data_IF_629132591019
#
_entry.id   IF_629132591019
#
_cell.length_a   1.000
_cell.length_b   1.000
_cell.length_c   1.000
_cell.angle_alpha   90.00
_cell.angle_beta   90.00
_cell.angle_gamma   90.00
#
_symmetry.space_group_name_H-M   'P 1'
#
loop_
_entity.id
_entity.type
_entity.pdbx_description
1 polymer ?
#
# COMPACT_ATOMS: atom_id res chain seq x y z
N UNK A 1 26.69 22.20 -25.57
CA UNK A 1 26.79 22.27 -24.37
C UNK A 1 25.36 23.00 -23.89
N UNK A 2 24.94 24.09 -23.99
CA UNK A 2 23.66 25.04 -23.38
C UNK A 2 22.53 23.97 -23.11
N UNK A 3 22.05 22.67 -24.06
CA UNK A 3 21.01 22.15 -24.50
C UNK A 3 21.51 20.75 -23.45
N UNK A 4 22.45 20.57 -23.44
CA UNK A 4 22.96 19.28 -22.50
C UNK A 4 23.05 19.50 -20.79
N UNK A 5 23.29 20.97 -20.79
CA UNK A 5 23.65 21.51 -19.19
C UNK A 5 21.96 21.66 -18.47
N UNK A 6 20.65 22.04 -19.57
CA UNK A 6 19.25 22.57 -18.98
C UNK A 6 18.61 20.78 -18.80
N UNK A 7 19.38 20.30 -19.98
CA UNK A 7 18.51 18.80 -19.51
C UNK A 7 19.17 17.76 -18.26
N UNK A 8 20.51 18.08 -18.00
CA UNK A 8 20.87 17.67 -17.12
C UNK A 8 20.58 18.00 -15.75
N UNK A 9 20.06 19.53 -15.46
CA UNK A 9 19.14 20.18 -14.40
C UNK A 9 18.44 19.71 -14.60
N UNK A 10 17.59 19.57 -15.28
CA UNK A 10 16.02 18.94 -15.08
C UNK A 10 15.87 17.64 -14.89
N UNK A 11 16.75 16.89 -15.06
CA UNK A 11 17.02 15.53 -14.42
C UNK A 11 17.13 15.90 -12.81
N UNK A 12 18.41 16.79 -12.68
CA UNK A 12 18.96 16.98 -10.96
C UNK A 12 17.61 17.22 -10.26
N UNK A 13 16.54 18.18 -10.86
CA UNK A 13 15.30 18.44 -9.90
C UNK A 13 14.65 17.41 -9.73
N UNK A 14 14.12 16.83 -10.60
CA UNK A 14 13.54 15.58 -10.65
C UNK A 14 13.48 14.12 -9.22
N UNK A 15 15.03 14.83 -9.78
CA UNK A 15 15.87 13.07 -8.44
C UNK A 15 15.80 13.97 -6.85
N UNK A 16 15.75 15.09 -6.93
CA UNK A 16 15.54 15.67 -5.27
C UNK A 16 14.05 15.84 -5.24
N UNK A 17 12.98 15.87 -5.96
CA UNK A 17 11.83 15.76 -5.56
C UNK A 17 11.53 14.75 -5.27
N UNK A 18 12.03 13.28 -6.21
CA UNK A 18 11.33 12.14 -6.02
C UNK A 18 11.80 11.79 -4.54
N UNK A 19 13.14 12.47 -3.75
CA UNK A 19 13.55 12.05 -2.47
C UNK A 19 12.45 12.62 -1.18
N UNK A 20 11.92 14.06 -1.99
CA UNK A 20 11.31 14.88 -0.48
C UNK A 20 9.97 14.23 -0.61
N UNK A 21 9.47 13.45 -1.20
CA UNK A 21 7.86 13.06 -1.34
C UNK A 21 7.79 12.08 -0.74
N UNK A 22 8.45 11.45 0.39
CA UNK A 22 8.22 10.12 1.18
C UNK A 22 7.55 10.56 2.55
N UNK A 23 6.49 9.75 2.93
CA UNK A 23 6.21 9.79 4.45
C UNK A 23 5.87 8.64 4.87
N UNK A 24 6.56 8.51 6.18
CA UNK A 24 6.48 7.25 6.80
C UNK A 24 6.05 7.27 8.26
N UNK A 25 5.09 6.45 7.93
CA UNK A 25 4.18 6.06 9.31
C UNK A 25 4.59 5.01 10.37
N UNK A 26 4.99 4.82 11.17
CA UNK A 26 5.10 3.97 12.55
C UNK A 26 3.90 3.36 13.05
N UNK A 27 4.25 2.41 13.62
CA UNK A 27 3.44 1.62 14.15
C UNK A 27 1.85 1.39 13.76
N UNK A 28 1.11 0.58 14.18
CA UNK A 28 -0.49 -0.24 13.36
C UNK A 28 -0.42 -1.76 13.62
N UNK A 29 -1.53 -2.36 13.64
CA UNK A 29 -2.33 -3.29 14.10
C UNK A 29 -2.53 -3.84 12.33
N UNK A 30 -1.96 -5.06 12.50
CA UNK A 30 -2.12 -5.75 10.76
C UNK A 30 -3.37 -7.05 11.20
N UNK A 31 -4.67 -7.30 10.76
CA UNK A 31 -5.59 -8.00 10.82
C UNK A 31 -5.57 -8.60 9.61
N UNK A 32 -5.58 -10.00 9.19
CA UNK A 32 -6.27 -10.57 7.66
C UNK A 32 -7.69 -10.76 8.06
N UNK A 33 -8.26 -10.35 7.04
CA UNK A 33 -9.93 -10.45 6.77
C UNK A 33 -10.31 -10.86 5.41
N UNK A 34 -11.08 -12.22 5.66
CA UNK A 34 -11.42 -12.77 4.76
C UNK A 34 -12.90 -12.33 4.54
N UNK A 35 -13.56 -12.19 3.31
CA UNK A 35 -15.19 -11.78 2.70
C UNK A 35 -15.21 -13.21 1.38
N UNK A 36 -16.79 -13.34 1.96
CA UNK A 36 -17.28 -14.37 1.29
C UNK A 36 -17.12 -13.68 0.07
N UNK A 37 -17.27 -13.61 -1.27
CA UNK A 37 -17.40 -12.99 -2.81
C UNK A 37 -18.42 -12.46 -2.88
N UNK A 38 -19.88 -13.53 -2.83
CA UNK A 38 -21.10 -13.11 -3.41
C UNK A 38 -22.54 -12.80 -2.41
N UNK A 39 -21.86 -12.77 -0.84
CA UNK A 39 -22.50 -11.78 0.12
C UNK A 39 -21.71 -10.70 0.75
N UNK A 40 -20.61 -10.74 0.81
CA UNK A 40 -20.01 -9.57 1.05
C UNK A 40 -20.10 -9.87 2.65
N UNK A 41 -20.22 -11.01 3.34
CA UNK A 41 -20.29 -11.14 4.68
C UNK A 41 -18.64 -11.48 5.02
N UNK A 42 -18.34 -10.84 5.89
CA UNK A 42 -17.00 -11.37 6.93
C UNK A 42 -17.21 -12.49 7.26
N UNK A 43 -16.06 -13.66 6.45
CA UNK A 43 -15.91 -15.03 7.05
C UNK A 43 -15.27 -14.97 8.77
N UNK A 44 -14.05 -14.42 8.61
CA UNK A 44 -13.32 -14.15 10.14
C UNK A 44 -12.33 -12.54 9.70
N UNK A 45 -12.10 -11.58 10.61
CA UNK A 45 -10.92 -11.10 11.18
C UNK A 45 -10.24 -11.55 12.33
N UNK A 46 -8.86 -11.76 12.06
CA UNK A 46 -7.79 -12.12 12.75
C UNK A 46 -7.22 -11.38 12.86
N UNK A 47 -5.87 -10.76 13.98
CA UNK A 47 -4.83 -10.47 14.10
C UNK A 47 -3.70 -10.89 13.25
N UNK A 48 -3.25 -10.96 13.04
CA UNK A 48 -2.06 -11.10 11.48
C UNK A 48 -0.35 -10.59 12.19
N UNK A 49 -0.30 -9.52 12.25
CA UNK A 49 0.98 -8.61 12.50
C UNK A 49 0.55 -7.34 13.30
N UNK A 50 2.03 -6.44 13.45
CA UNK A 50 2.23 -5.40 13.53
C UNK A 50 3.24 -4.77 12.54
N UNK A 51 2.53 -3.32 12.18
CA UNK A 51 3.48 -2.56 11.43
C UNK A 51 4.65 -2.10 12.14
N UNK A 52 5.73 -2.35 11.43
CA UNK A 52 7.38 -2.01 11.64
C UNK A 52 7.71 -0.37 10.98
N UNK A 53 7.00 -0.52 9.78
CA UNK A 53 6.87 0.95 9.08
C UNK A 53 5.73 0.83 7.41
N UNK A 54 5.02 1.97 7.20
CA UNK A 54 4.68 1.93 5.98
C UNK A 54 5.25 2.91 5.27
N UNK A 55 5.91 3.30 4.60
CA UNK A 55 6.39 4.22 3.62
C UNK A 55 5.65 4.56 2.36
N UNK A 56 4.83 5.79 2.26
CA UNK A 56 4.25 6.24 0.85
C UNK A 56 5.23 7.27 0.19
N UNK A 57 5.26 6.61 -0.86
CA UNK A 57 6.10 7.65 -2.00
C UNK A 57 5.05 8.24 -2.37
N UNK A 58 5.11 9.81 -2.98
CA UNK A 58 3.67 10.45 -3.42
C UNK A 58 3.97 10.15 -4.67
N UNK A 59 5.50 10.22 -5.21
CA UNK A 59 5.49 10.73 -6.72
C UNK A 59 5.26 9.67 -6.99
N UNK A 60 5.96 8.36 -6.83
CA UNK A 60 5.15 6.95 -7.57
C UNK A 60 3.41 6.82 -7.30
N UNK A 61 3.14 7.27 -5.99
CA UNK A 61 1.71 6.84 -5.17
C UNK A 61 2.16 5.28 -4.91
N UNK A 62 3.08 4.69 -4.76
CA UNK A 62 3.04 3.91 -3.72
C UNK A 62 3.78 3.46 -2.34
N UNK A 63 2.72 2.21 -2.28
CA UNK A 63 3.42 1.84 -0.71
C UNK A 63 4.27 0.39 -0.54
N UNK A 64 5.30 0.87 0.76
CA UNK A 64 5.72 -0.41 0.97
C UNK A 64 5.87 -0.52 2.87
N UNK A 65 5.22 -1.77 3.00
CA UNK A 65 4.67 -1.90 3.66
C UNK A 65 5.53 -3.22 4.44
N UNK A 66 6.20 -2.48 5.68
CA UNK A 66 7.06 -3.39 6.86
C UNK A 66 6.13 -4.12 8.15
N UNK A 67 6.05 -5.17 8.61
CA UNK A 67 5.92 -5.79 9.62
C UNK A 67 6.01 -6.75 10.18
N UNK A 68 5.90 -7.05 11.58
CA UNK A 68 6.11 -8.15 12.73
C UNK A 68 4.89 -9.45 12.38
N UNK A 69 5.50 -10.63 11.81
CA UNK A 69 4.59 -11.26 12.28
C UNK A 69 5.05 -12.28 13.68
N UNK A 70 4.44 -13.60 14.09
CA UNK A 70 5.36 -14.24 15.02
C UNK A 70 6.14 -15.09 14.35
N UNK A 71 6.42 -15.56 13.61
CA UNK A 71 7.16 -15.64 12.72
C UNK A 71 8.93 -15.15 12.32
N UNK A 72 8.36 -13.56 12.02
CA UNK A 72 9.46 -13.04 12.06
C UNK A 72 9.23 -11.55 11.21
N UNK A 73 10.13 -10.98 10.61
CA UNK A 73 9.72 -9.46 9.67
C UNK A 73 9.58 -9.82 8.88
N UNK A 74 8.81 -9.23 7.56
CA UNK A 74 8.20 -9.67 6.47
C UNK A 74 7.94 -8.34 5.55
N UNK A 75 7.49 -7.99 4.77
CA UNK A 75 7.61 -6.79 3.92
C UNK A 75 6.66 -6.95 2.46
N UNK A 76 6.06 -6.02 1.91
CA UNK A 76 5.56 -6.31 0.43
C UNK A 76 4.87 -4.51 -0.02
N UNK A 77 5.51 -4.54 -1.25
CA UNK A 77 5.01 -3.44 -1.75
C UNK A 77 4.10 -3.39 -3.12
N UNK A 78 3.19 -2.24 -2.91
CA UNK A 78 2.51 -2.01 -3.88
C UNK A 78 2.75 -0.39 -5.32
N UNK A 79 2.61 -0.71 -6.33
CA UNK A 79 2.44 0.14 -6.89
C UNK A 79 1.15 0.98 -7.65
N UNK A 80 1.28 2.35 -7.29
CA UNK A 80 -0.21 2.59 -7.89
C UNK A 80 -0.60 2.44 -9.72
N UNK A 81 -1.51 2.12 -10.07
CA UNK A 81 -1.86 1.92 -11.80
C UNK A 81 -2.94 2.81 -11.94
N UNK A 82 -4.05 2.89 -11.72
CA UNK A 82 -5.03 3.86 -11.35
C UNK A 82 -5.79 4.36 -10.60
N UNK A 83 -6.68 5.51 -10.15
CA UNK A 83 -7.66 5.70 -9.38
C UNK A 83 -9.22 5.09 -9.94
N UNK A 84 -9.69 4.67 -8.98
CA UNK A 84 -11.24 3.64 -9.46
C UNK A 84 -11.95 5.10 -8.90
N UNK A 85 -13.99 4.14 -9.25
CA UNK A 85 -14.30 4.82 -9.23
C UNK A 85 -14.88 5.38 -7.48
N UNK A 86 -15.23 6.04 -7.28
CA UNK A 86 -15.57 6.30 -5.82
C UNK A 86 -14.07 6.43 -4.84
N UNK A 87 -12.89 6.46 -5.09
CA UNK A 87 -11.86 7.14 -4.61
C UNK A 87 -10.79 6.28 -4.44
N UNK A 88 -11.64 4.87 -4.58
CA UNK A 88 -10.45 3.54 -4.53
C UNK A 88 -9.19 3.41 -5.34
N UNK A 89 -7.37 3.05 -4.63
CA UNK A 89 -7.08 3.11 -5.56
C UNK A 89 -7.03 1.75 -5.84
N UNK A 90 -6.17 1.66 -7.47
CA UNK A 90 -5.72 0.38 -8.15
C UNK A 90 -4.57 0.06 -8.20
N UNK A 91 -4.35 -1.22 -7.29
CA UNK A 91 -2.37 -1.06 -7.04
C UNK A 91 -1.75 -2.24 -7.47
N UNK A 92 -0.73 -2.61 -8.08
CA UNK A 92 -0.20 -3.32 -8.49
C UNK A 92 1.16 -4.20 -7.33
N UNK A 93 1.03 -5.51 -7.02
CA UNK A 93 1.97 -6.03 -5.83
C UNK A 93 3.69 -5.46 -7.00
N UNK A 94 4.51 -4.96 -6.26
CA UNK A 94 6.20 -4.65 -7.18
C UNK A 94 6.96 -6.12 -7.16
N UNK A 95 6.55 -7.54 -6.05
CA UNK A 95 6.91 -8.60 -6.40
C UNK A 95 6.22 -9.92 -6.95
N UNK A 96 5.11 -9.64 -6.85
CA UNK A 96 4.16 -10.39 -7.69
C UNK A 96 3.53 -9.55 -9.13
N UNK A 97 3.55 -9.20 -10.14
CA UNK A 97 2.72 -8.23 -10.89
C UNK A 97 1.59 -8.81 -11.76
N UNK A 98 1.21 -10.24 -11.18
CA UNK A 98 -0.19 -11.11 -11.49
C UNK A 98 -1.37 -10.55 -10.31
N UNK A 99 -0.62 -9.57 -9.11
CA UNK A 99 -1.79 -9.71 -8.37
C UNK A 99 -2.19 -7.94 -7.95
N UNK A 100 -2.62 -7.98 -7.66
CA UNK A 100 -3.71 -6.39 -7.70
C UNK A 100 -4.26 -6.64 -6.59
N UNK A 101 -4.31 -5.20 -6.06
CA UNK A 101 -4.66 -4.83 -4.74
C UNK A 101 -5.67 -3.31 -5.06
N UNK A 102 -7.55 -3.59 -4.79
CA UNK A 102 -7.82 -1.98 -4.10
C UNK A 102 -7.65 -1.76 -2.86
N UNK A 103 -6.96 -0.77 -2.95
CA UNK A 103 -6.48 -0.26 -1.79
C UNK A 103 -7.32 1.61 -1.07
N UNK A 104 -7.82 1.10 -0.11
CA UNK A 104 -8.38 2.22 0.34
C UNK A 104 -7.54 3.13 1.16
N UNK A 105 -6.70 3.91 1.22
CA UNK A 105 -6.28 4.56 1.96
C UNK A 105 -6.88 6.05 2.58
N UNK A 106 -6.73 5.79 4.05
CA UNK A 106 -7.35 6.71 5.54
C UNK A 106 -6.41 7.06 6.06
N UNK A 107 -5.32 6.88 6.06
CA UNK A 107 -4.32 7.61 7.31
C UNK A 107 -4.56 8.38 7.72
N UNK A 108 -4.30 9.68 7.14
CA UNK A 108 -4.48 11.03 7.36
C UNK A 108 -6.05 11.37 8.04
N UNK A 109 -7.19 10.45 7.61
CA UNK A 109 -8.28 11.02 8.16
C UNK A 109 -8.55 10.19 9.44
N UNK A 110 -7.84 8.91 9.75
CA UNK A 110 -8.54 8.08 10.98
C UNK A 110 -7.55 6.76 10.76
N UNK A 111 -6.63 6.44 10.02
CA UNK A 111 -5.29 5.98 10.56
C UNK A 111 -5.50 4.32 10.03
N UNK A 112 -6.36 4.40 9.02
CA UNK A 112 -6.79 3.17 8.53
C UNK A 112 -6.21 2.97 7.09
N UNK A 113 -5.59 1.90 6.61
CA UNK A 113 -5.18 1.74 5.13
C UNK A 113 -5.87 0.14 4.81
N UNK A 114 -6.69 -0.26 3.75
CA UNK A 114 -7.20 -1.30 3.56
C UNK A 114 -6.79 -2.17 2.26
N UNK A 115 -6.14 -2.98 2.11
CA UNK A 115 -5.43 -3.47 1.11
C UNK A 115 -6.52 -4.92 0.56
N UNK A 116 -7.15 -4.48 -0.25
CA UNK A 116 -8.16 -6.05 -0.52
C UNK A 116 -7.48 -6.64 -1.74
N UNK A 117 -7.16 -7.67 -1.88
CA UNK A 117 -6.87 -8.77 -3.08
C UNK A 117 -7.66 -8.96 -4.21
N UNK A 118 -7.74 -8.44 -5.42
CA UNK A 118 -8.87 -8.64 -6.81
C UNK A 118 -9.20 -10.14 -6.73
N UNK A 119 -7.56 -10.70 -6.71
CA UNK A 119 -7.98 -12.25 -6.52
C UNK A 119 -8.89 -13.18 -5.62
N UNK A 120 -9.74 -14.01 -6.06
CA UNK A 120 -10.12 -14.46 -5.33
C UNK A 120 -10.02 -15.86 -4.72
N UNK A 121 -10.00 -16.23 -3.38
CA UNK A 121 -9.39 -17.56 -2.57
C UNK A 121 -10.40 -18.29 -2.71
N UNK A 122 -10.70 -19.39 -3.15
CA UNK A 122 -11.75 -20.63 -2.70
C UNK A 122 -12.87 -19.89 -2.69
N UNK A 123 -13.43 -18.55 -3.43
CA UNK A 123 -14.49 -17.99 -3.31
C UNK A 123 -14.66 -16.55 -2.66
N UNK A 124 -13.52 -16.74 -1.25
CA UNK A 124 -13.48 -15.38 -0.74
C UNK A 124 -12.53 -14.39 -1.15
N UNK A 125 -12.47 -13.45 -0.58
CA UNK A 125 -11.83 -11.74 -1.13
C UNK A 125 -11.00 -11.91 0.19
N UNK A 126 -9.54 -11.77 0.14
CA UNK A 126 -8.61 -11.83 0.96
C UNK A 126 -8.63 -9.98 1.21
N UNK A 127 -8.03 -9.79 2.22
CA UNK A 127 -7.74 -8.67 2.69
C UNK A 127 -6.56 -8.23 3.79
N UNK A 128 -6.07 -7.27 3.63
CA UNK A 128 -4.82 -6.87 4.87
C UNK A 128 -5.83 -5.63 5.44
N UNK A 129 -6.09 -5.51 6.30
CA UNK A 129 -6.69 -4.57 6.89
C UNK A 129 -5.52 -3.92 8.23
N UNK A 130 -5.64 -2.83 8.03
CA UNK A 130 -4.30 -2.09 8.56
C UNK A 130 -4.46 -0.74 9.41
N UNK A 131 -4.96 -0.75 11.24
CA UNK A 131 -5.39 -0.03 11.59
C UNK A 131 -4.43 0.79 12.79
N UNK A 132 -4.42 2.24 13.38
CA UNK A 132 -4.52 2.61 14.31
C UNK A 132 -2.58 2.85 13.61
N UNK A 133 -2.60 3.24 12.65
CA UNK A 133 -1.34 4.19 12.03
C UNK A 133 -1.21 5.21 12.33
N UNK A 134 0.03 5.59 12.63
CA UNK A 134 0.62 6.99 13.40
C UNK A 134 1.33 7.29 12.83
N UNK A 135 1.66 8.85 12.02
CA UNK A 135 2.89 9.49 11.42
C UNK A 135 3.54 9.68 12.51
#
# INVERSE_FOLDING_TARGET
MKKATLLLLFFLAIVIKAQTDKITYMKGDIYLVAQDAKTKKVLFERPYGKVLSIEYDDFYKSYYILFQMPEGSTGFGVRYIKTMEKGALLMQDMNKPEDFYYVSDKIKENGILILLNKKKIEGSYLSYKIINITQ
#
